data_IF_645177312281
#
_entry.id   IF_645177312281
#
_cell.length_a   1.000
_cell.length_b   1.000
_cell.length_c   1.000
_cell.angle_alpha   90.00
_cell.angle_beta   90.00
_cell.angle_gamma   90.00
#
_symmetry.space_group_name_H-M   'P 1'
#
loop_
_entity.id
_entity.type
_entity.pdbx_description
1 polymer ?
#
# COMPACT_ATOMS: atom_id res chain seq x y z
N UNK A 1 -14.79 43.90 3.55
CA UNK A 1 -13.73 44.72 2.84
C UNK A 1 -13.18 45.10 3.98
N UNK A 2 -12.06 44.58 4.05
CA UNK A 2 -10.89 45.61 5.58
C UNK A 2 -9.08 45.67 4.39
N UNK A 3 -9.24 47.00 4.84
CA UNK A 3 -8.45 47.67 4.38
C UNK A 3 -6.77 47.41 3.98
N UNK A 4 -6.17 46.40 4.78
CA UNK A 4 -5.03 46.12 5.65
C UNK A 4 -3.87 45.42 5.66
N UNK A 5 -5.10 44.19 5.04
CA UNK A 5 -4.15 42.97 4.68
C UNK A 5 -4.71 41.85 3.38
N UNK A 6 -3.78 42.10 2.49
CA UNK A 6 -3.87 41.51 0.77
C UNK A 6 -3.14 39.80 1.49
N UNK A 7 -4.11 39.26 1.95
CA UNK A 7 -3.41 38.25 2.54
C UNK A 7 -4.82 37.60 2.42
N UNK A 8 -5.14 36.24 0.46
CA UNK A 8 -5.69 35.34 0.97
C UNK A 8 -5.43 34.68 2.13
N UNK A 9 -6.23 34.01 3.12
CA UNK A 9 -6.67 33.18 3.55
C UNK A 9 -6.39 32.00 1.99
N UNK A 10 -5.09 31.43 2.65
CA UNK A 10 -5.51 29.72 1.46
C UNK A 10 -6.68 29.02 2.41
N UNK A 11 -7.84 28.74 1.78
CA UNK A 11 -8.99 27.86 2.66
C UNK A 11 -8.02 26.87 3.06
N UNK A 12 -8.17 26.73 4.14
CA UNK A 12 -7.75 25.15 5.13
C UNK A 12 -8.94 23.96 4.08
N UNK A 13 -8.39 23.63 3.15
CA UNK A 13 -9.34 22.31 2.59
C UNK A 13 -8.92 21.06 4.11
N UNK A 14 -10.46 21.18 4.78
CA UNK A 14 -10.91 20.52 5.41
C UNK A 14 -10.34 19.04 4.54
N UNK A 15 -9.52 17.88 4.56
CA UNK A 15 -9.63 17.12 3.78
C UNK A 15 -10.32 16.52 4.82
N UNK A 16 -11.33 16.49 4.28
CA UNK A 16 -12.51 15.46 5.43
C UNK A 16 -12.09 14.04 4.90
N UNK A 17 -11.01 13.04 6.08
CA UNK A 17 -10.32 11.68 5.52
C UNK A 17 -11.86 10.85 5.84
N UNK A 18 -12.35 10.74 4.58
CA UNK A 18 -13.55 9.79 5.09
C UNK A 18 -13.26 8.48 5.49
N UNK A 19 -13.32 8.12 6.92
CA UNK A 19 -12.64 6.99 7.28
C UNK A 19 -12.72 5.71 6.43
N UNK A 20 -11.76 5.18 5.89
CA UNK A 20 -12.23 4.51 4.65
C UNK A 20 -11.83 2.81 5.54
N UNK A 21 -12.81 2.24 5.17
CA UNK A 21 -12.85 1.07 5.40
C UNK A 21 -12.44 -0.25 4.49
N UNK A 22 -11.09 -1.41 4.86
CA UNK A 22 -11.07 -2.23 4.15
C UNK A 22 -12.18 -3.33 3.76
N UNK A 23 -12.08 -3.74 2.76
CA UNK A 23 -12.91 -5.44 2.77
C UNK A 23 -12.13 -6.52 2.66
N UNK A 24 -12.13 -7.54 3.99
CA UNK A 24 -10.98 -8.74 3.61
C UNK A 24 -11.58 -9.81 2.54
N UNK A 25 -10.68 -10.40 2.30
CA UNK A 25 -11.22 -11.73 1.94
C UNK A 25 -12.35 -12.45 2.03
N UNK A 26 -12.65 -12.82 3.52
CA UNK A 26 -13.55 -13.25 4.21
C UNK A 26 -14.76 -12.35 3.88
N UNK A 27 -14.93 -11.35 3.51
CA UNK A 27 -15.88 -9.94 3.51
C UNK A 27 -16.42 -9.44 4.69
N UNK A 28 -15.34 -9.41 5.31
CA UNK A 28 -15.51 -8.44 6.77
C UNK A 28 -14.47 -7.40 6.74
N UNK A 29 -15.51 -5.95 6.80
CA UNK A 29 -15.18 -4.88 6.99
C UNK A 29 -14.25 -4.64 8.06
N UNK A 30 -12.79 -4.25 8.39
CA UNK A 30 -12.35 -2.94 9.31
C UNK A 30 -12.05 -2.29 8.62
N UNK A 31 -11.85 -0.56 9.75
CA UNK A 31 -10.88 0.21 8.94
C UNK A 31 -9.76 0.25 8.37
N UNK A 32 -9.21 1.05 7.60
CA UNK A 32 -7.50 1.07 7.49
C UNK A 32 -6.89 1.18 8.72
N UNK A 33 -5.85 0.64 8.70
CA UNK A 33 -5.13 0.38 9.42
C UNK A 33 -3.40 0.06 9.26
N UNK A 34 -2.88 1.76 9.36
CA UNK A 34 -1.19 1.71 8.64
C UNK A 34 -0.47 0.90 9.52
N UNK A 35 -0.47 0.83 11.10
CA UNK A 35 0.36 -0.05 11.62
C UNK A 35 -0.04 -1.73 10.85
N UNK A 36 -0.59 -2.62 10.43
CA UNK A 36 -1.37 -3.35 10.14
C UNK A 36 -0.56 -3.49 9.00
N UNK A 37 -0.68 -2.70 7.85
CA UNK A 37 -0.01 -2.34 6.71
C UNK A 37 1.28 -2.85 6.66
N UNK A 38 2.10 -1.59 7.50
CA UNK A 38 3.75 -1.59 8.03
C UNK A 38 4.29 -2.86 8.63
N UNK A 39 3.70 -3.77 9.21
CA UNK A 39 3.74 -5.00 10.14
C UNK A 39 4.27 -5.99 8.78
N UNK A 40 3.27 -5.82 7.92
CA UNK A 40 3.24 -7.10 6.74
C UNK A 40 4.12 -6.86 5.72
N UNK A 41 4.86 -5.06 5.53
CA UNK A 41 5.94 -5.02 4.52
C UNK A 41 7.24 -5.61 5.84
N UNK A 42 6.67 -4.65 6.77
CA UNK A 42 8.12 -5.16 7.32
C UNK A 42 8.56 -6.86 7.42
N UNK A 43 7.81 -7.67 7.44
CA UNK A 43 7.98 -9.32 7.86
C UNK A 43 7.89 -9.49 5.77
N UNK A 44 7.71 -9.04 4.98
CA UNK A 44 8.70 -9.27 3.87
C UNK A 44 9.44 -8.89 3.30
N UNK A 45 10.13 -7.84 3.66
CA UNK A 45 11.28 -7.07 3.47
C UNK A 45 12.29 -7.81 4.97
N UNK A 46 12.13 -8.54 5.60
CA UNK A 46 13.06 -9.37 6.63
C UNK A 46 14.06 -10.10 5.96
N UNK A 47 15.23 -9.34 6.45
CA UNK A 47 16.74 -9.81 5.92
C UNK A 47 16.82 -9.74 4.89
N UNK A 48 16.18 -8.29 4.14
CA UNK A 48 16.47 -7.61 2.78
C UNK A 48 17.71 -6.45 3.00
N UNK A 49 17.84 -5.67 1.31
CA UNK A 49 18.58 -4.71 1.32
C UNK A 49 17.87 -3.66 1.88
N UNK A 50 16.37 -3.34 1.96
CA UNK A 50 15.69 -2.63 2.56
C UNK A 50 15.35 -1.93 4.25
N UNK A 51 16.24 -0.48 4.19
CA UNK A 51 16.03 -0.15 5.29
C UNK A 51 14.32 0.23 5.92
N UNK A 52 14.62 0.73 7.15
CA UNK A 52 13.52 0.83 7.82
C UNK A 52 12.59 1.97 7.09
N UNK A 53 13.50 3.31 7.00
CA UNK A 53 12.95 4.26 5.89
C UNK A 53 12.25 4.26 4.45
N UNK A 54 13.14 3.12 4.14
CA UNK A 54 12.17 2.55 2.78
C UNK A 54 10.77 2.16 2.80
N UNK A 55 10.72 0.93 3.78
CA UNK A 55 9.67 0.48 4.38
C UNK A 55 8.36 1.45 4.68
N UNK A 56 9.15 2.93 5.84
CA UNK A 56 7.64 3.75 6.19
C UNK A 56 7.57 4.56 4.87
N UNK A 57 8.60 5.20 3.77
CA UNK A 57 8.08 5.53 3.00
C UNK A 57 7.28 4.88 1.92
N UNK A 58 7.67 3.92 1.30
CA UNK A 58 6.18 2.93 1.05
C UNK A 58 5.24 2.89 1.52
N UNK A 59 4.79 2.99 2.86
CA UNK A 59 3.19 2.75 3.68
C UNK A 59 3.02 4.18 3.37
N UNK A 60 3.68 5.22 3.41
CA UNK A 60 3.15 6.43 3.36
C UNK A 60 2.69 6.68 1.66
N UNK A 61 3.24 6.15 1.01
CA UNK A 61 3.30 6.40 -0.90
C UNK A 61 1.64 5.55 -0.81
N UNK A 62 1.03 4.13 -0.93
CA UNK A 62 0.46 3.19 -0.11
C UNK A 62 -0.58 3.84 0.43
N UNK A 63 -0.65 4.79 1.44
CA UNK A 63 -1.79 5.42 2.29
C UNK A 63 -2.40 6.55 1.16
N UNK A 64 -1.16 7.39 1.14
CA UNK A 64 -2.09 8.47 0.53
C UNK A 64 -2.80 7.83 -0.73
N UNK A 65 -2.32 6.80 -1.72
CA UNK A 65 -2.86 6.49 -3.14
C UNK A 65 -4.00 5.94 -2.41
N UNK A 66 -4.07 5.20 -1.85
CA UNK A 66 -5.68 4.74 -1.35
C UNK A 66 -6.53 5.88 -0.69
N UNK A 67 -5.72 6.91 0.05
CA UNK A 67 -6.75 7.89 0.30
C UNK A 67 -7.43 8.86 -0.41
N UNK A 68 -6.78 9.27 -1.66
CA UNK A 68 -6.49 9.78 -2.89
C UNK A 68 -8.05 9.11 -3.68
N UNK A 69 -8.43 7.79 -3.62
CA UNK A 69 -9.32 7.12 -3.84
C UNK A 69 -10.66 8.25 -4.19
N UNK A 70 -10.96 8.90 -3.02
CA UNK A 70 -11.92 9.19 -2.54
C UNK A 70 -13.35 7.85 -2.51
N UNK A 71 -13.03 7.12 -1.96
CA UNK A 71 -13.96 5.86 -1.67
C UNK A 71 -13.90 5.54 -0.13
N UNK A 72 -14.98 5.04 0.02
CA UNK A 72 -15.13 4.47 1.38
C UNK A 72 -15.26 3.36 1.79
N UNK A 73 -14.92 2.20 1.04
CA UNK A 73 -14.73 1.11 1.12
C UNK A 73 -13.33 0.15 -0.37
N UNK A 74 -12.56 -0.20 0.10
CA UNK A 74 -11.34 -0.48 -0.43
C UNK A 74 -10.92 -1.90 -0.16
N UNK A 75 -11.33 -3.08 -1.73
CA UNK A 75 -11.02 -4.25 -0.74
C UNK A 75 -9.35 -4.87 -0.35
N UNK A 76 -9.20 -5.54 0.17
CA UNK A 76 -7.78 -5.50 0.47
C UNK A 76 -7.14 -6.48 -0.18
N UNK A 77 -7.44 -6.98 -1.41
CA UNK A 77 -7.13 -6.70 -2.94
C UNK A 77 -6.20 -5.95 -3.50
N UNK A 78 -6.72 -4.79 -3.54
CA UNK A 78 -6.40 -3.32 -4.34
C UNK A 78 -5.35 -2.91 -3.71
N UNK A 79 -5.29 -2.89 -2.25
CA UNK A 79 -4.35 -2.51 -1.16
C UNK A 79 -2.99 -3.20 -1.42
N UNK A 80 -3.28 -4.41 -1.62
CA UNK A 80 -1.69 -5.70 -1.61
C UNK A 80 -1.24 -5.14 -2.83
N UNK A 81 -2.22 -5.34 -4.25
CA UNK A 81 -1.81 -4.97 -5.57
C UNK A 81 -0.72 -4.01 -5.61
N UNK A 82 -1.14 -2.32 -4.32
CA UNK A 82 -0.16 -1.38 -4.79
C UNK A 82 1.04 -1.87 -4.34
N UNK A 83 0.89 -2.44 -2.78
CA UNK A 83 1.98 -2.52 -2.29
C UNK A 83 3.21 -3.65 -3.22
N UNK A 84 2.61 -4.46 -3.90
CA UNK A 84 3.61 -5.36 -4.94
C UNK A 84 4.04 -4.51 -5.82
N UNK A 85 3.01 -3.82 -6.39
CA UNK A 85 4.05 -2.45 -7.46
C UNK A 85 5.20 -2.13 -7.00
N UNK A 86 4.93 -1.43 -5.92
CA UNK A 86 6.16 -0.58 -5.05
C UNK A 86 6.91 -1.50 -4.45
N UNK A 87 7.30 -2.49 -4.12
CA UNK A 87 8.18 -4.04 -3.57
C UNK A 87 8.81 -4.15 -4.78
N UNK A 88 7.98 -4.32 -6.11
CA UNK A 88 8.73 -5.20 -7.29
C UNK A 88 10.22 -3.87 -7.73
N UNK A 89 9.62 -2.69 -7.52
CA UNK A 89 10.85 -1.75 -7.80
C UNK A 89 11.90 -1.67 -6.80
N UNK A 90 11.37 -1.85 -5.68
CA UNK A 90 12.14 -1.59 -4.06
C UNK A 90 13.27 -2.98 -4.24
N UNK A 91 12.65 -4.07 -3.75
CA UNK A 91 13.10 -5.56 -3.93
C UNK A 91 12.24 -6.80 -4.03
N UNK A 92 12.97 -7.28 -5.36
CA UNK A 92 12.50 -8.56 -5.93
C UNK A 92 12.16 -9.69 -4.64
N UNK A 93 13.29 -9.90 -3.78
CA UNK A 93 12.84 -10.76 -2.78
C UNK A 93 11.39 -10.56 -1.78
N UNK A 94 11.86 -9.18 -1.49
CA UNK A 94 10.80 -8.39 -0.15
C UNK A 94 9.02 -9.24 -1.46
N UNK A 95 9.13 -8.77 -3.17
CA UNK A 95 8.17 -8.55 -3.93
C UNK A 95 7.64 -10.26 -3.70
N UNK A 96 8.38 -10.85 -4.23
CA UNK A 96 7.85 -12.22 -4.12
C UNK A 96 7.24 -12.81 -2.67
N UNK A 97 8.07 -12.59 -1.36
CA UNK A 97 7.42 -12.79 -0.25
C UNK A 97 6.38 -12.32 0.17
N UNK A 98 5.95 -10.95 -0.15
CA UNK A 98 4.48 -10.60 -0.01
C UNK A 98 3.19 -10.69 -0.79
N UNK A 99 3.50 -10.83 -2.39
CA UNK A 99 2.62 -11.82 -3.32
C UNK A 99 2.66 -13.09 -2.89
N UNK A 100 3.42 -13.95 -2.29
CA UNK A 100 2.96 -15.10 -2.16
C UNK A 100 2.10 -15.21 -1.17
N UNK A 101 1.73 -14.36 -0.33
CA UNK A 101 0.80 -13.76 0.81
C UNK A 101 -1.04 -13.90 0.17
N UNK A 102 -0.54 -12.72 -0.98
CA UNK A 102 -2.14 -12.24 -1.37
C UNK A 102 -2.39 -12.85 -2.74
N UNK A 103 -1.30 -13.64 -3.58
CA UNK A 103 -1.87 -14.37 -4.57
C UNK A 103 -2.36 -15.60 -4.63
N UNK A 104 -2.21 -15.97 -3.30
CA UNK A 104 -2.65 -17.47 -3.07
C UNK A 104 -2.13 -18.36 -3.93
N UNK A 105 -0.69 -18.74 -4.21
CA UNK A 105 -0.51 -18.89 -5.88
C UNK A 105 -1.12 -20.93 -5.26
N UNK A 106 -1.80 -21.12 -6.11
CA UNK A 106 -2.38 -22.36 -5.90
C UNK A 106 -1.56 -23.79 -5.89
N UNK A 107 -0.57 -23.53 -6.70
CA UNK A 107 0.38 -24.33 -6.70
C UNK A 107 2.11 -24.08 -6.64
N UNK A 108 3.02 -25.16 -6.69
CA UNK A 108 4.03 -24.41 -6.86
C UNK A 108 4.60 -24.19 -8.70
N UNK A 109 3.82 -24.30 -9.22
CA UNK A 109 4.25 -23.81 -11.01
C UNK A 109 3.32 -22.66 -11.30
N UNK A 110 2.88 -21.83 -10.61
CA UNK A 110 2.20 -20.62 -10.81
C UNK A 110 3.52 -19.49 -10.23
N UNK A 111 4.08 -19.93 -9.04
CA UNK A 111 5.15 -19.56 -8.25
C UNK A 111 6.39 -19.42 -9.13
N UNK A 112 6.55 -20.68 -10.02
CA UNK A 112 7.91 -20.96 -11.01
C UNK A 112 7.83 -19.84 -11.96
N UNK A 113 6.08 -19.68 -12.55
CA UNK A 113 5.98 -18.91 -13.90
C UNK A 113 6.48 -17.40 -13.30
N UNK A 114 6.05 -16.88 -11.95
CA UNK A 114 6.01 -15.27 -11.95
C UNK A 114 7.46 -15.47 -11.45
N UNK A 115 8.26 -16.27 -10.77
CA UNK A 115 9.86 -16.03 -10.61
C UNK A 115 10.52 -16.17 -11.97
N UNK A 116 9.82 -16.95 -12.92
CA UNK A 116 10.68 -16.79 -14.74
C UNK A 116 10.20 -15.66 -15.55
N UNK A 117 9.01 -14.77 -15.28
CA UNK A 117 8.65 -13.51 -15.54
C UNK A 117 9.68 -12.61 -14.62
N UNK A 118 10.12 -12.39 -13.42
CA UNK A 118 11.17 -11.62 -13.13
C UNK A 118 12.17 -11.66 -13.53
N UNK A 119 12.65 -13.49 -14.20
CA UNK A 119 14.02 -13.01 -14.64
C UNK A 119 14.50 -12.71 -15.89
N UNK A 120 13.49 -12.60 -16.36
CA UNK A 120 13.24 -12.27 -18.24
C UNK A 120 12.97 -10.40 -18.27
N UNK A 121 12.72 -9.91 -17.33
CA UNK A 121 12.77 -8.78 -17.44
C UNK A 121 14.13 -7.51 -16.70
#
# INVERSE_FOLDING_TARGET
ECTTCDKRFTTYEYIENVPLSVIKADGRREPFDRSKLLDKIQVACYKTTVSAEEIEQLVDQVEAEVGNLNVKEIPSKQIGERVIEHLRQLNEVAYVRFASVYRQFKDKSDFMRELEQLANN
#
